data_IF_581787152144
#
_entry.id   IF_581787152144
#
_cell.length_a   1.000
_cell.length_b   1.000
_cell.length_c   1.000
_cell.angle_alpha   90.00
_cell.angle_beta   90.00
_cell.angle_gamma   90.00
#
_symmetry.space_group_name_H-M   'P 1'
#
loop_
_entity.id
_entity.type
_entity.pdbx_description
1 polymer ?
#
# COMPACT_ATOMS: atom_id res chain seq x y z
N UNK A 1 -0.96 -7.60 -18.99
CA UNK A 1 0.01 -7.72 -18.46
C UNK A 1 0.29 -7.42 -16.28
N UNK A 2 0.01 -6.05 -16.56
CA UNK A 2 -0.21 -5.63 -15.18
C UNK A 2 -0.87 -6.17 -14.01
N UNK A 3 -2.10 -7.44 -14.55
CA UNK A 3 -3.27 -7.69 -13.42
C UNK A 3 -3.15 -9.12 -13.32
N UNK A 4 -1.65 -9.58 -14.24
CA UNK A 4 -1.81 -11.61 -14.31
C UNK A 4 -1.50 -11.86 -13.12
N UNK A 5 -0.38 -11.16 -12.10
CA UNK A 5 0.41 -11.61 -11.43
C UNK A 5 -0.63 -11.76 -10.09
N UNK A 6 -1.72 -11.27 -9.70
CA UNK A 6 -2.60 -11.40 -8.90
C UNK A 6 -3.48 -11.87 -9.06
N UNK A 7 -3.61 -12.85 -10.48
CA UNK A 7 -4.78 -13.86 -10.79
C UNK A 7 -4.61 -14.98 -9.76
N UNK A 8 -4.09 -15.37 -8.59
CA UNK A 8 -3.26 -16.58 -7.77
C UNK A 8 -4.16 -16.17 -6.39
N UNK A 9 -4.96 -14.89 -6.72
CA UNK A 9 -5.32 -14.79 -5.06
C UNK A 9 -6.42 -15.46 -4.84
N UNK A 10 -6.92 -16.46 -3.71
CA UNK A 10 -7.87 -17.01 -3.71
C UNK A 10 -9.25 -16.27 -3.25
N UNK A 11 -10.30 -16.50 -3.57
CA UNK A 11 -11.55 -16.04 -3.13
C UNK A 11 -11.70 -15.16 -2.31
N UNK A 12 -11.35 -15.87 -0.95
CA UNK A 12 -11.84 -15.07 0.49
C UNK A 12 -11.20 -14.51 0.26
N UNK A 13 -9.88 -13.83 -0.33
CA UNK A 13 -9.25 -12.28 -0.36
C UNK A 13 -9.90 -11.56 -1.93
N UNK A 14 -9.68 -11.85 -2.76
CA UNK A 14 -10.46 -11.23 -3.59
C UNK A 14 -11.89 -10.54 -4.27
N UNK A 15 -13.09 -10.98 -2.94
CA UNK A 15 -14.15 -10.59 -2.86
C UNK A 15 -14.54 -10.04 -2.38
N UNK A 16 -15.14 -8.77 -2.68
CA UNK A 16 -16.44 -8.22 -1.56
C UNK A 16 -17.22 -8.63 -1.17
N UNK A 17 -17.56 -8.26 0.10
CA UNK A 17 -18.71 -8.51 1.00
C UNK A 17 -19.98 -7.95 0.55
N UNK A 18 -20.43 -7.82 -0.88
CA UNK A 18 -21.30 -7.22 -1.39
C UNK A 18 -22.31 -7.96 -1.95
N UNK A 19 -23.62 -8.07 -2.25
CA UNK A 19 -24.58 -9.34 -2.53
C UNK A 19 -23.72 -10.45 -3.94
N UNK A 20 -23.84 -11.20 -3.81
CA UNK A 20 -22.88 -12.03 -4.40
C UNK A 20 -23.23 -11.69 -5.94
N UNK A 21 -24.34 -11.34 -6.78
CA UNK A 21 -24.64 -11.06 -7.75
C UNK A 21 -24.31 -9.46 -8.57
N UNK A 22 -23.45 -9.03 -7.51
CA UNK A 22 -22.47 -8.02 -8.25
C UNK A 22 -21.34 -8.45 -8.62
N UNK A 23 -20.64 -9.56 -7.76
CA UNK A 23 -19.61 -10.17 -8.67
C UNK A 23 -19.60 -10.97 -9.95
N UNK A 24 -20.98 -11.72 -10.14
CA UNK A 24 -21.52 -12.90 -10.78
C UNK A 24 -21.94 -11.90 -12.19
N UNK A 25 -22.21 -10.67 -12.13
CA UNK A 25 -22.53 -10.42 -13.28
C UNK A 25 -21.52 -8.92 -13.44
N UNK A 26 -21.27 -8.29 -12.46
CA UNK A 26 -20.33 -6.82 -12.48
C UNK A 26 -19.15 -7.04 -12.30
N UNK A 27 -18.53 -7.99 -12.27
CA UNK A 27 -17.12 -8.76 -11.59
C UNK A 27 -16.27 -8.12 -10.62
N UNK A 28 -17.03 -7.06 -9.98
CA UNK A 28 -16.92 -6.68 -8.79
C UNK A 28 -16.00 -7.68 -8.02
N UNK A 29 -14.32 -7.43 -8.18
CA UNK A 29 -13.66 -8.12 -6.32
C UNK A 29 -12.30 -7.11 -6.80
N UNK A 30 -11.78 -7.64 -6.16
CA UNK A 30 -10.26 -6.83 -5.96
C UNK A 30 -9.07 -7.54 -6.80
N UNK A 31 -8.21 -6.92 -7.68
CA UNK A 31 -7.80 -7.22 -9.19
C UNK A 31 -6.37 -7.37 -8.68
N UNK A 32 -5.97 -5.88 -7.49
CA UNK A 32 -4.51 -5.69 -7.45
C UNK A 32 -4.02 -4.87 -8.72
N UNK A 33 -2.80 -4.12 -8.53
CA UNK A 33 -1.89 -3.50 -9.31
C UNK A 33 -0.39 -3.86 -9.02
N UNK A 34 -0.07 -3.39 -10.21
CA UNK A 34 1.50 -2.94 -10.05
C UNK A 34 2.34 -4.88 -10.39
N UNK A 35 1.64 -5.65 -10.69
CA UNK A 35 1.80 -6.80 -10.91
C UNK A 35 3.43 -6.89 -11.25
N UNK A 36 3.23 -6.16 -12.27
CA UNK A 36 4.90 -6.74 -12.58
C UNK A 36 6.22 -6.42 -11.47
N UNK A 37 6.28 -5.33 -10.85
CA UNK A 37 7.09 -4.96 -9.91
C UNK A 37 6.68 -6.21 -8.77
N UNK A 38 5.71 -6.11 -8.38
CA UNK A 38 5.07 -7.28 -7.03
C UNK A 38 6.28 -8.90 -7.79
N UNK A 39 5.50 -9.21 -9.17
CA UNK A 39 6.32 -10.22 -9.51
C UNK A 39 8.26 -10.42 -9.46
N UNK A 40 8.64 -9.50 -10.37
CA UNK A 40 9.62 -9.22 -10.43
C UNK A 40 10.52 -9.06 -8.60
N UNK A 41 9.94 -8.61 -7.63
CA UNK A 41 10.83 -7.89 -6.93
C UNK A 41 10.57 -8.94 -5.87
N UNK A 42 9.53 -10.15 -5.85
CA UNK A 42 9.05 -11.15 -5.26
C UNK A 42 9.96 -12.45 -5.40
N UNK A 43 10.12 -12.87 -6.40
CA UNK A 43 11.21 -12.98 -7.36
C UNK A 43 12.65 -12.70 -6.94
N UNK A 44 13.42 -11.91 -6.76
CA UNK A 44 14.60 -11.78 -6.65
C UNK A 44 14.51 -12.12 -5.26
N UNK A 45 13.77 -11.59 -3.89
CA UNK A 45 13.43 -12.02 -2.53
C UNK A 45 13.81 -13.67 -2.54
N UNK A 46 12.95 -14.37 -2.94
CA UNK A 46 13.07 -15.38 -3.29
C UNK A 46 14.14 -16.32 -3.84
N UNK A 47 14.32 -15.56 -4.35
CA UNK A 47 16.41 -16.12 -4.80
C UNK A 47 17.04 -16.14 -3.31
N UNK A 48 17.27 -14.51 -3.21
CA UNK A 48 18.07 -14.31 -1.86
C UNK A 48 18.22 -14.99 -0.62
N UNK A 49 16.49 -15.81 -0.51
CA UNK A 49 16.32 -16.50 0.38
C UNK A 49 16.68 -17.79 0.47
N UNK A 50 17.38 -18.08 -0.81
CA UNK A 50 17.49 -19.37 -1.51
C UNK A 50 16.36 -20.84 -0.80
N UNK A 51 15.37 -20.12 -0.39
CA UNK A 51 13.85 -20.90 -0.38
C UNK A 51 12.29 -20.87 -0.98
N UNK A 52 12.27 -22.00 -1.85
CA UNK A 52 10.94 -21.90 -2.39
C UNK A 52 10.00 -21.90 -1.93
N UNK A 53 9.65 -22.15 -0.51
CA UNK A 53 8.57 -22.23 0.46
C UNK A 53 9.18 -21.21 1.14
N UNK A 54 8.49 -19.72 0.23
CA UNK A 54 8.75 -18.41 1.15
C UNK A 54 7.58 -17.83 0.97
N UNK A 55 7.40 -16.70 2.01
CA UNK A 55 6.51 -16.01 2.92
C UNK A 55 6.90 -14.65 2.59
N UNK A 56 7.04 -13.86 1.55
CA UNK A 56 7.42 -12.67 1.46
C UNK A 56 6.03 -11.38 0.89
N UNK A 57 6.15 -10.39 2.13
CA UNK A 57 5.69 -8.70 1.57
C UNK A 57 6.67 -8.11 0.87
N UNK A 58 5.84 -7.56 -0.57
CA UNK A 58 6.63 -6.48 -1.07
C UNK A 58 5.79 -5.28 -1.14
N UNK A 59 6.24 -4.13 -0.78
CA UNK A 59 6.41 -3.15 -0.60
C UNK A 59 6.74 -2.24 -1.39
N UNK A 60 5.84 -1.70 -2.69
CA UNK A 60 5.58 -1.32 -3.71
C UNK A 60 5.34 0.52 -3.61
N UNK A 61 6.51 1.07 -3.26
CA UNK A 61 5.81 2.87 -2.27
C UNK A 61 6.66 3.82 -3.62
N UNK A 62 5.68 4.06 -3.92
CA UNK A 62 5.90 5.50 -5.20
C UNK A 62 4.94 6.60 -5.16
N UNK A 63 4.33 7.43 -5.93
CA UNK A 63 3.04 7.89 -5.89
C UNK A 63 2.25 7.22 -5.97
N UNK A 64 1.81 6.22 -7.21
CA UNK A 64 1.17 5.32 -6.34
C UNK A 64 1.56 4.07 -5.61
N UNK A 65 1.14 3.57 -4.35
CA UNK A 65 1.35 2.79 -3.26
C UNK A 65 0.96 1.15 -3.50
N UNK A 66 1.31 -0.45 -3.46
CA UNK A 66 0.84 -0.90 -3.20
C UNK A 66 1.63 -2.14 -2.09
N UNK A 67 0.75 -2.68 -1.34
CA UNK A 67 1.31 -4.25 -0.97
C UNK A 67 0.99 -5.46 -1.05
N UNK A 68 1.54 -6.30 -1.28
CA UNK A 68 1.19 -7.80 -2.12
C UNK A 68 2.07 -8.48 -0.78
N UNK A 69 0.75 -9.80 -0.67
CA UNK A 69 1.57 -10.81 0.12
C UNK A 69 1.85 -11.68 -0.94
N UNK A 70 2.87 -12.22 -1.12
CA UNK A 70 2.99 -13.62 -1.71
C UNK A 70 3.65 -14.59 -0.92
N UNK A 71 3.20 -15.76 -1.67
CA UNK A 71 3.68 -17.14 -0.44
C UNK A 71 3.99 -18.14 -1.67
N UNK A 72 5.00 -18.34 -1.64
CA UNK A 72 5.08 -19.43 -2.94
C UNK A 72 5.44 -19.11 -4.15
N UNK A 73 5.60 -18.04 -4.57
CA UNK A 73 5.36 -17.13 -6.10
C UNK A 73 4.09 -16.96 -6.21
N UNK A 74 3.34 -17.04 -5.50
CA UNK A 74 1.89 -16.79 -5.29
C UNK A 74 1.15 -15.47 -4.99
N UNK A 75 0.39 -14.59 -5.27
CA UNK A 75 0.23 -13.75 -4.80
C UNK A 75 -1.30 -14.49 -3.94
N UNK A 76 -1.30 -14.01 -2.89
CA UNK A 76 -2.46 -14.45 -1.73
C UNK A 76 -3.54 -13.47 -1.38
N UNK A 77 -2.74 -11.83 -1.43
CA UNK A 77 -3.48 -10.72 -1.26
C UNK A 77 -2.61 -10.07 -1.85
N UNK A 78 -3.72 -8.66 -1.59
CA UNK A 78 -2.56 -7.45 -2.71
C UNK A 78 -3.76 -5.94 -1.84
N UNK A 79 -3.06 -4.92 -1.36
CA UNK A 79 -3.37 -3.85 -0.90
C UNK A 79 -4.74 -3.01 -1.99
N UNK A 80 -3.77 -3.09 -2.96
CA UNK A 80 -5.10 -1.86 -4.25
C UNK A 80 -6.00 -3.17 -4.69
N UNK A 81 -7.52 -2.62 -4.84
CA UNK A 81 -8.76 -3.19 -5.06
C UNK A 81 -9.02 -3.53 -6.43
N UNK A 82 -10.26 -3.61 -7.03
CA UNK A 82 -10.96 -3.02 -7.98
C UNK A 82 -10.45 -2.08 -9.25
N UNK A 83 -10.08 -1.07 -8.30
CA UNK A 83 -9.31 -0.06 -8.65
C UNK A 83 -7.88 0.13 -7.51
N UNK A 84 -6.56 0.74 -8.80
CA UNK A 84 -5.36 1.68 -7.93
C UNK A 84 -6.36 2.50 -6.94
N UNK A 85 -7.15 2.37 -6.40
CA UNK A 85 -7.67 3.81 -5.65
C UNK A 85 -7.17 3.17 -3.64
N UNK A 86 -7.85 1.95 -3.48
CA UNK A 86 -7.76 1.29 -2.61
C UNK A 86 -6.66 1.34 -2.01
N UNK A 87 -6.26 0.90 -0.33
CA UNK A 87 -5.26 -0.13 0.42
C UNK A 87 -5.08 1.06 0.96
N UNK A 88 -3.52 1.47 0.66
CA UNK A 88 -2.31 2.44 1.27
C UNK A 88 -2.56 4.27 0.68
N UNK A 89 -2.87 4.66 1.69
CA UNK A 89 -2.50 6.47 1.58
C UNK A 89 -1.27 6.84 0.70
N UNK A 90 -1.47 7.09 -0.27
CA UNK A 90 -0.56 8.12 -1.72
C UNK A 90 -0.36 8.83 -1.89
N UNK A 91 0.41 9.24 -2.62
CA UNK A 91 0.51 11.15 -3.34
C UNK A 91 -0.94 12.09 -3.13
N UNK A 92 -1.81 11.23 -3.77
CA UNK A 92 -2.65 11.92 -4.47
C UNK A 92 -4.39 11.11 -4.11
N UNK A 93 -3.97 9.82 -3.98
CA UNK A 93 -5.33 8.87 -3.25
C UNK A 93 -5.45 8.84 -2.22
N UNK A 94 -6.59 8.33 -1.78
CA UNK A 94 -6.95 8.62 -0.19
C UNK A 94 -6.68 7.29 0.39
N UNK A 95 -6.17 6.18 -0.52
CA UNK A 95 -6.36 4.90 0.28
C UNK A 95 -7.68 4.27 0.74
N UNK A 96 -7.85 3.72 1.70
CA UNK A 96 -8.98 2.91 2.44
C UNK A 96 -9.77 4.16 3.25
N UNK A 97 -10.78 4.12 3.52
CA UNK A 97 -11.69 4.85 4.12
C UNK A 97 -12.96 4.13 4.03
N UNK A 98 -13.87 4.89 5.11
CA UNK A 98 -15.20 4.52 5.21
C UNK A 98 -15.91 4.63 4.09
N UNK A 99 -16.67 3.41 3.81
CA UNK A 99 -17.58 4.00 2.52
C UNK A 99 -18.60 5.26 2.98
N UNK A 100 -19.23 5.06 4.11
CA UNK A 100 -19.73 6.20 4.86
C UNK A 100 -19.66 7.63 5.11
N UNK A 101 -18.14 7.52 5.01
CA UNK A 101 -17.71 8.88 5.03
C UNK A 101 -17.59 9.63 3.55
N UNK A 102 -17.67 8.74 2.47
CA UNK A 102 -17.75 9.33 1.47
C UNK A 102 -19.09 9.81 0.48
N UNK A 103 -19.98 9.12 0.91
CA UNK A 103 -21.14 9.29 0.89
C UNK A 103 -21.72 10.72 1.79
N UNK A 104 -21.20 10.96 3.03
CA UNK A 104 -21.56 11.91 3.85
C UNK A 104 -20.83 13.19 3.01
N UNK A 105 -19.48 13.40 2.88
CA UNK A 105 -18.44 14.29 2.27
C UNK A 105 -19.83 14.72 0.77
N UNK A 106 -19.79 14.03 0.23
CA UNK A 106 -20.60 14.25 -0.91
C UNK A 106 -21.87 14.97 -0.74
N UNK A 107 -23.22 14.39 0.42
CA UNK A 107 -23.96 15.01 0.62
C UNK A 107 -23.62 16.81 1.28
N UNK A 108 -22.25 16.56 2.11
CA UNK A 108 -22.23 18.31 3.00
C UNK A 108 -21.89 19.19 2.43
N UNK A 109 -20.99 18.42 1.09
CA UNK A 109 -20.19 19.55 0.19
C UNK A 109 -21.08 19.56 -1.46
N UNK A 110 -22.04 18.99 -1.47
CA UNK A 110 -22.71 18.97 -2.43
C UNK A 110 -22.51 18.47 -3.76
N UNK A 111 -21.45 17.32 -3.40
CA UNK A 111 -20.57 16.71 -4.81
C UNK A 111 -21.28 16.11 -5.67
N UNK A 112 -21.05 15.74 -7.31
CA UNK A 112 -21.72 14.36 -8.03
C UNK A 112 -19.92 13.36 -7.61
N UNK A 113 -21.16 12.36 -8.19
CA UNK A 113 -19.85 11.00 -8.51
C UNK A 113 -18.56 11.37 -8.40
N UNK A 114 -18.56 12.12 -9.92
CA UNK A 114 -17.50 12.24 -10.68
C UNK A 114 -16.47 13.03 -9.76
N UNK A 115 -16.85 14.44 -9.53
CA UNK A 115 -16.54 15.02 -8.50
C UNK A 115 -15.37 14.31 -7.34
N UNK A 116 -16.08 13.50 -6.67
CA UNK A 116 -15.86 13.15 -5.41
C UNK A 116 -14.77 11.73 -5.91
N UNK A 117 -15.20 11.31 -6.58
CA UNK A 117 -14.01 10.00 -7.20
C UNK A 117 -12.67 11.14 -7.65
N UNK A 118 -12.70 12.30 -8.14
CA UNK A 118 -11.53 13.50 -8.72
C UNK A 118 -10.92 13.49 -6.98
N UNK A 119 -11.72 14.38 -6.09
CA UNK A 119 -11.07 14.36 -5.20
C UNK A 119 -10.36 13.17 -4.08
N UNK A 120 -11.40 11.79 -4.30
CA UNK A 120 -10.47 10.73 -3.76
C UNK A 120 -8.93 10.39 -4.83
N UNK A 121 -9.21 10.76 -5.71
CA UNK A 121 -7.83 10.06 -6.49
C UNK A 121 -6.71 11.29 -6.89
N UNK A 122 -7.26 12.39 -6.92
CA UNK A 122 -6.42 13.78 -7.40
C UNK A 122 -6.22 15.03 -6.41
N UNK A 123 -6.82 14.64 -5.42
CA UNK A 123 -6.94 15.76 -4.86
C UNK A 123 -6.68 15.32 -3.19
N UNK A 124 -6.64 14.22 -2.66
CA UNK A 124 -6.06 13.69 -1.29
C UNK A 124 -4.99 13.06 -1.00
N UNK A 125 -4.67 12.35 -0.36
CA UNK A 125 -3.45 11.32 0.01
C UNK A 125 -2.56 12.27 0.64
N UNK A 126 -1.30 12.24 0.52
CA UNK A 126 -0.19 13.42 1.20
C UNK A 126 -0.47 15.11 0.29
N UNK A 127 -0.86 15.07 -0.92
CA UNK A 127 -1.58 16.63 -1.34
C UNK A 127 -2.38 17.08 -0.68
N UNK A 128 -3.78 16.29 -0.30
CA UNK A 128 -4.97 16.74 0.10
C UNK A 128 -4.39 17.14 1.75
N UNK A 129 -3.29 16.17 2.29
CA UNK A 129 -3.09 16.66 4.06
C UNK A 129 -2.13 17.99 4.30
N UNK A 130 -1.27 17.77 3.41
CA UNK A 130 -0.47 19.09 3.15
C UNK A 130 -0.75 20.64 2.29
N UNK A 131 -1.70 20.16 1.26
CA UNK A 131 -2.04 21.01 0.54
C UNK A 131 -1.01 21.86 -0.61
N UNK A 132 0.30 21.47 -0.67
CA UNK A 132 1.21 22.29 -1.42
C UNK A 132 1.97 21.11 -2.50
N UNK A 133 1.86 20.03 -2.15
CA UNK A 133 2.50 18.69 -2.95
C UNK A 133 2.23 17.57 -2.62
N UNK A 134 1.93 16.12 -3.90
CA UNK A 134 2.17 14.74 -3.18
C UNK A 134 3.78 14.18 -3.26
N UNK A 135 4.89 15.01 -3.96
CA UNK A 135 6.27 14.36 -3.61
C UNK A 135 6.35 14.21 -2.25
N UNK A 136 6.99 12.85 -1.96
CA UNK A 136 7.16 12.56 -0.56
C UNK A 136 8.79 13.18 -0.45
N UNK A 137 8.80 13.74 -1.29
CA UNK A 137 10.70 14.36 -0.72
C UNK A 137 10.09 15.66 -0.59
N UNK A 138 9.26 16.26 -1.07
CA UNK A 138 8.47 17.90 -0.15
C UNK A 138 8.19 17.14 1.30
N UNK A 139 7.18 15.78 1.13
CA UNK A 139 6.83 15.76 2.75
C UNK A 139 7.60 15.67 3.68
N UNK A 140 8.80 14.94 3.15
CA UNK A 140 10.25 14.90 4.27
C UNK A 140 10.94 16.08 4.85
N UNK A 141 10.86 17.15 3.89
CA UNK A 141 11.22 18.09 4.00
C UNK A 141 10.90 18.94 4.84
N UNK A 142 9.41 19.35 4.54
CA UNK A 142 8.24 19.74 5.24
C UNK A 142 8.14 19.09 6.92
N UNK A 143 7.87 18.05 7.10
CA UNK A 143 8.25 17.27 8.09
C UNK A 143 9.77 17.75 8.74
N UNK A 144 10.85 17.59 8.04
CA UNK A 144 11.88 18.14 9.06
C UNK A 144 12.08 19.24 9.36
N UNK A 145 11.34 20.45 8.82
CA UNK A 145 11.17 22.32 9.17
C UNK A 145 9.87 21.83 10.25
N UNK A 146 9.37 21.01 10.57
CA UNK A 146 8.51 20.89 11.64
C UNK A 146 7.05 21.35 11.54
N UNK A 147 6.99 21.21 10.08
CA UNK A 147 5.38 21.43 9.91
C UNK A 147 4.27 20.36 10.46
N UNK A 148 3.44 20.37 10.84
CA UNK A 148 2.50 19.55 11.95
C UNK A 148 1.70 18.77 11.31
N UNK A 149 1.06 19.15 10.16
CA UNK A 149 0.34 18.89 8.92
C UNK A 149 1.34 17.27 7.90
N UNK A 150 2.60 18.30 7.93
CA UNK A 150 3.77 17.03 7.19
C UNK A 150 4.20 15.71 8.03
N UNK A 151 4.06 16.43 9.33
CA UNK A 151 4.39 15.11 10.38
C UNK A 151 3.20 14.11 10.46
N UNK A 152 2.30 14.37 10.42
CA UNK A 152 0.64 13.75 10.41
C UNK A 152 0.77 13.21 9.05
N UNK A 153 0.84 13.44 8.52
CA UNK A 153 0.56 12.89 6.73
C UNK A 153 1.69 11.63 6.74
N UNK A 154 2.68 12.02 7.25
CA UNK A 154 4.28 11.08 7.19
C UNK A 154 4.18 9.85 7.98
N UNK A 155 3.61 9.76 9.24
CA UNK A 155 2.71 9.31 10.05
C UNK A 155 1.90 7.99 9.78
N UNK A 156 0.59 9.30 9.16
CA UNK A 156 -0.17 8.59 8.87
C UNK A 156 0.41 6.98 7.75
N UNK A 157 0.85 8.06 6.73
CA UNK A 157 1.91 7.22 5.30
C UNK A 157 2.36 5.70 6.09
N UNK A 158 3.13 5.71 7.10
CA UNK A 158 3.77 4.73 7.91
C UNK A 158 3.04 3.45 8.44
N UNK A 159 2.16 4.04 8.79
CA UNK A 159 0.93 4.20 10.05
C UNK A 159 0.40 2.63 8.80
N UNK A 160 -0.35 2.94 8.27
CA UNK A 160 -1.05 2.59 7.00
C UNK A 160 -0.52 1.23 6.41
N UNK A 161 1.00 1.59 6.12
CA UNK A 161 2.19 0.43 5.30
C UNK A 161 2.35 -0.64 6.77
N UNK A 162 2.31 -0.38 7.64
CA UNK A 162 2.62 -1.31 9.50
C UNK A 162 1.41 -2.03 9.06
N UNK A 163 -0.07 -1.51 9.17
CA UNK A 163 -1.31 -1.77 8.95
C UNK A 163 -1.44 -3.42 7.66
N UNK A 164 -1.19 -2.70 6.69
CA UNK A 164 -0.93 -3.46 5.58
C UNK A 164 0.23 -5.08 6.25
N UNK A 165 1.31 -4.76 6.20
CA UNK A 165 2.24 -5.57 6.48
C UNK A 165 1.47 -6.42 7.59
N UNK A 166 1.15 -6.22 8.99
CA UNK A 166 0.57 -6.56 10.01
C UNK A 166 -0.60 -7.99 9.62
N UNK A 167 -1.38 -7.57 8.61
CA UNK A 167 -2.37 -7.87 8.27
C UNK A 167 -2.05 -9.35 7.17
N UNK A 168 -0.69 -9.07 6.58
CA UNK A 168 -0.25 -10.00 5.53
C UNK A 168 0.70 -11.04 6.09
N UNK A 169 1.10 -10.45 7.17
CA UNK A 169 1.88 -11.62 7.92
C UNK A 169 0.54 -12.89 8.47
N UNK A 170 -0.17 -11.63 9.15
CA UNK A 170 -1.78 -12.74 9.75
C UNK A 170 -2.10 -13.91 8.47
N UNK A 171 -2.31 -13.03 7.50
CA UNK A 171 -2.77 -13.62 6.21
C UNK A 171 -2.23 -15.09 5.35
N UNK A 172 -0.61 -15.13 5.32
CA UNK A 172 -0.26 -16.25 5.74
C UNK A 172 0.59 -16.85 6.53
N UNK A 173 0.24 -16.64 8.14
CA UNK A 173 0.70 -17.36 9.14
C UNK A 173 2.35 -17.02 9.42
N UNK A 174 2.79 -15.74 9.19
CA UNK A 174 4.71 -15.60 9.06
C UNK A 174 4.53 -14.96 7.82
N UNK A 175 6.36 -14.47 8.18
CA UNK A 175 7.25 -13.91 7.14
C UNK A 175 8.74 -14.20 6.93
N UNK A 176 8.76 -14.19 5.79
CA UNK A 176 10.52 -14.27 5.75
C UNK A 176 11.06 -13.45 5.51
N UNK A 177 10.01 -12.05 4.40
CA UNK A 177 11.50 -11.23 4.16
C UNK A 177 9.82 -10.37 3.83
N UNK A 178 10.43 -8.68 4.11
CA UNK A 178 9.49 -7.64 3.49
C UNK A 178 10.49 -6.67 2.58
N UNK A 179 9.89 -6.83 1.30
CA UNK A 179 11.07 -6.36 0.12
C UNK A 179 10.10 -4.91 0.55
N UNK A 180 10.69 -4.02 -0.24
CA UNK A 180 11.11 -2.26 -0.38
C UNK A 180 10.97 -1.76 -1.72
N UNK A 181 10.14 -1.53 -2.67
CA UNK A 181 10.18 -1.15 -3.27
C UNK A 181 9.74 0.22 -4.27
N UNK A 182 10.06 0.29 -5.76
CA UNK A 182 9.60 1.95 -6.15
C UNK A 182 10.03 2.89 -5.38
N UNK A 183 10.00 4.38 -5.97
CA UNK A 183 10.72 5.37 -5.75
C UNK A 183 10.94 5.96 -4.30
N UNK A 184 9.74 5.74 -3.14
CA UNK A 184 9.72 6.03 -2.16
C UNK A 184 10.45 4.73 -1.04
N UNK A 185 10.15 3.34 -1.32
CA UNK A 185 10.87 2.04 -1.03
C UNK A 185 11.86 2.36 -0.81
N UNK A 186 12.58 2.77 -2.05
CA UNK A 186 14.16 2.31 -2.33
C UNK A 186 14.93 3.63 -1.98
N UNK A 187 14.25 4.68 -1.82
CA UNK A 187 15.17 6.10 -1.71
C UNK A 187 14.69 6.38 0.04
N UNK A 188 13.45 6.53 0.60
CA UNK A 188 13.49 7.33 1.23
C UNK A 188 13.87 6.27 2.89
N UNK A 189 15.14 6.92 3.23
CA UNK A 189 15.59 5.66 4.80
C UNK A 189 14.63 5.72 6.13
N UNK A 190 14.27 7.51 6.07
CA UNK A 190 13.66 7.67 6.97
C UNK A 190 11.86 6.70 7.18
N UNK A 191 11.35 6.75 6.26
CA UNK A 191 9.82 5.43 6.16
C UNK A 191 10.53 4.44 6.00
N UNK A 192 11.26 3.62 5.89
CA UNK A 192 11.96 2.34 6.12
C UNK A 192 12.40 2.31 7.47
N UNK A 193 12.81 3.21 8.14
CA UNK A 193 12.72 3.06 9.28
C UNK A 193 11.80 3.15 10.05
N UNK A 194 11.06 4.21 10.30
CA UNK A 194 9.85 4.40 11.23
C UNK A 194 8.67 3.05 10.39
N UNK A 195 8.66 2.16 9.49
CA UNK A 195 8.03 1.14 9.10
C UNK A 195 8.55 0.35 9.68
N UNK A 196 9.79 -0.05 10.04
CA UNK A 196 10.42 -1.06 10.42
C UNK A 196 10.37 -1.13 11.75
N UNK A 197 10.24 -0.15 12.81
CA UNK A 197 10.58 -0.08 14.17
C UNK A 197 9.09 -0.58 14.54
N UNK A 198 7.77 -0.26 13.72
CA UNK A 198 6.54 -0.56 14.36
C UNK A 198 6.50 -2.06 14.25
N UNK A 199 7.33 -3.01 13.61
CA UNK A 199 7.25 -4.20 13.40
C UNK A 199 8.47 -5.61 14.18
N UNK A 200 9.04 -4.41 15.36
CA UNK A 200 9.87 -5.50 15.87
C UNK A 200 9.24 -7.06 16.33
N UNK A 201 7.92 -6.65 17.05
CA UNK A 201 7.48 -7.84 17.20
C UNK A 201 7.17 -9.09 16.45
N UNK A 202 7.78 -8.79 15.27
CA UNK A 202 8.05 -9.68 14.28
C UNK A 202 8.86 -10.23 14.21
N UNK A 203 9.91 -9.79 15.14
CA UNK A 203 11.03 -10.07 14.87
C UNK A 203 12.48 -9.01 13.60
N UNK A 204 11.55 -7.87 13.38
CA UNK A 204 12.18 -7.13 11.87
C UNK A 204 13.16 -6.15 12.80
N UNK A 205 14.04 -6.52 12.51
CA UNK A 205 15.67 -5.30 13.01
C UNK A 205 15.90 -4.70 11.83
N UNK A 206 16.03 -3.57 11.78
CA UNK A 206 16.65 -2.52 10.53
C UNK A 206 18.09 -2.35 11.03
N UNK A 207 18.83 -2.72 9.67
CA UNK A 207 20.47 -2.01 9.75
C UNK A 207 20.29 -0.91 9.07
N UNK A 208 20.60 -0.06 10.38
CA UNK A 208 20.62 1.38 9.66
C UNK A 208 21.51 1.94 8.96
N UNK A 209 22.65 1.22 9.26
CA UNK A 209 24.21 1.24 8.21
C UNK A 209 23.86 1.13 6.78
N UNK A 210 23.03 0.01 6.46
CA UNK A 210 23.01 -0.62 5.32
C UNK A 210 21.38 0.41 4.61
N UNK A 211 21.03 0.61 5.52
CA UNK A 211 19.44 1.29 5.52
C UNK A 211 19.97 2.72 4.68
N UNK A 212 20.82 3.50 5.36
CA UNK A 212 21.24 4.71 4.92
C UNK A 212 22.57 4.29 3.02
N UNK A 213 23.20 2.75 2.90
CA UNK A 213 23.16 3.45 1.89
C UNK A 213 22.34 3.09 0.49
N UNK A 214 22.75 3.33 -0.97
CA UNK A 214 21.87 3.06 -1.80
C UNK A 214 22.41 1.96 -2.37
#
# INVERSE_FOLDING_TARGET
FYLAFHQTMPAKAYMYPYPYEDYTELKVRKYGFHGTSHRYVSGVAQEMLGKKDSKIIVCHLGNGASISAVQNGKVVDTSMGMTPLAGVMMGTRTGDVDPASVIYVMRKRGLSLDEMNNRMNKKSGILGMIGTSSDFRDLDAAKKAGDEKAILAYDMFCYRIQLYIGAYVAAMNGVDAIAFTGGIGENSVGAKKQICEGLSFFGVELDEEKNAKR
#
